data_IF_996266753616
#
_entry.id   IF_996266753616
#
_cell.length_a   1.000
_cell.length_b   1.000
_cell.length_c   1.000
_cell.angle_alpha   90.00
_cell.angle_beta   90.00
_cell.angle_gamma   90.00
#
_symmetry.space_group_name_H-M   'P 1'
#
loop_
_entity.id
_entity.type
_entity.pdbx_description
1 polymer ?
#
# COMPACT_ATOMS: atom_id res chain seq x y z
N UNK A 1 -19.04 12.74 30.77
CA UNK A 1 -20.48 13.10 30.20
C UNK A 1 -21.42 11.84 30.27
N UNK A 2 -22.85 12.80 30.48
CA UNK A 2 -23.95 12.12 30.89
C UNK A 2 -24.53 10.90 29.98
N UNK A 3 -25.55 10.05 30.13
CA UNK A 3 -25.68 8.86 29.47
C UNK A 3 -27.07 9.54 28.07
N UNK A 4 -27.56 10.71 28.77
CA UNK A 4 -28.62 11.63 27.97
C UNK A 4 -27.78 12.19 26.62
N UNK A 5 -26.61 12.70 27.04
CA UNK A 5 -26.08 13.54 25.82
C UNK A 5 -25.20 12.50 25.53
N UNK A 6 -24.47 11.66 25.41
CA UNK A 6 -23.88 10.49 24.68
C UNK A 6 -24.45 9.33 23.93
N UNK A 7 -26.04 9.38 24.45
CA UNK A 7 -26.59 8.62 23.32
C UNK A 7 -27.51 9.69 22.32
N UNK A 8 -27.82 11.01 22.67
CA UNK A 8 -28.00 12.11 21.43
C UNK A 8 -27.01 12.03 20.66
N UNK A 9 -25.48 12.02 20.85
CA UNK A 9 -24.24 11.97 20.27
C UNK A 9 -24.08 10.83 19.30
N UNK A 10 -24.52 9.69 19.82
CA UNK A 10 -25.25 8.09 18.69
C UNK A 10 -25.71 8.44 17.77
N UNK A 11 -26.91 8.74 18.45
CA UNK A 11 -27.76 9.02 17.34
C UNK A 11 -27.20 10.02 16.14
N UNK A 12 -26.83 11.20 16.33
CA UNK A 12 -26.47 12.29 15.35
C UNK A 12 -25.04 11.76 14.39
N UNK A 13 -24.38 10.64 15.09
CA UNK A 13 -22.94 9.90 14.43
C UNK A 13 -23.35 9.22 13.62
N UNK A 14 -25.08 7.71 13.82
CA UNK A 14 -25.35 6.96 13.23
C UNK A 14 -24.57 5.76 13.34
N UNK A 15 -24.14 5.92 14.74
CA UNK A 15 -22.78 5.13 15.24
C UNK A 15 -24.27 4.00 16.30
N UNK A 16 -23.85 2.71 16.71
CA UNK A 16 -24.54 1.58 17.11
C UNK A 16 -23.68 1.44 18.37
N UNK A 17 -22.59 1.52 18.73
CA UNK A 17 -21.71 1.03 19.41
C UNK A 17 -20.74 2.08 20.27
N UNK A 18 -20.81 2.21 21.28
CA UNK A 18 -20.03 2.55 22.47
C UNK A 18 -18.90 1.81 23.00
N UNK A 19 -17.23 2.12 23.25
CA UNK A 19 -16.54 1.88 23.60
C UNK A 19 -15.77 2.68 24.53
N UNK A 20 -15.87 2.34 26.02
CA UNK A 20 -15.29 3.02 26.96
C UNK A 20 -14.05 2.49 27.38
N UNK A 21 -13.00 2.93 27.46
CA UNK A 21 -11.49 2.46 27.90
C UNK A 21 -11.23 3.43 29.52
N UNK A 22 -11.34 2.63 30.41
CA UNK A 22 -11.04 3.21 31.91
C UNK A 22 -10.49 2.21 32.95
N UNK A 23 -9.81 2.45 33.89
CA UNK A 23 -8.86 1.94 34.91
C UNK A 23 -8.38 1.20 33.99
N UNK A 24 -7.55 0.49 32.88
CA UNK A 24 -7.30 -0.75 32.29
C UNK A 24 -8.43 -1.96 31.80
N UNK A 25 -9.65 -1.43 31.66
CA UNK A 25 -10.61 -2.06 31.49
C UNK A 25 -11.61 -1.36 30.40
N UNK A 26 -12.04 -2.03 29.41
CA UNK A 26 -12.64 -1.80 28.12
C UNK A 26 -14.04 -2.32 27.91
N UNK A 27 -14.93 -1.50 28.15
CA UNK A 27 -16.59 -2.03 27.94
C UNK A 27 -17.42 -1.25 26.57
N UNK A 28 -17.73 -2.60 25.72
CA UNK A 28 -18.54 -2.29 24.51
C UNK A 28 -19.78 -2.15 25.16
N UNK A 29 -20.90 -1.17 24.79
CA UNK A 29 -22.06 -0.78 24.96
C UNK A 29 -22.83 -0.45 23.64
N UNK A 30 -23.90 -1.54 23.46
CA UNK A 30 -24.59 -0.87 22.10
C UNK A 30 -25.59 0.34 22.94
N UNK A 31 -25.73 1.10 21.91
CA UNK A 31 -26.75 2.03 22.13
C UNK A 31 -28.10 1.94 22.73
N UNK A 32 -28.71 0.38 22.13
CA UNK A 32 -30.18 0.05 23.24
C UNK A 32 -29.79 -0.01 24.49
N UNK A 33 -28.62 -0.88 25.06
CA UNK A 33 -28.41 -0.56 26.42
C UNK A 33 -28.46 0.49 27.02
N UNK A 34 -27.97 2.17 26.69
CA UNK A 34 -28.09 3.23 27.02
C UNK A 34 -29.56 3.60 27.02
N UNK A 35 -29.90 3.52 26.26
CA UNK A 35 -31.85 3.69 26.10
C UNK A 35 -32.34 3.41 27.28
N UNK A 36 -31.81 1.42 27.74
CA UNK A 36 -32.26 1.51 29.15
C UNK A 36 -31.52 1.55 30.03
N UNK A 37 -30.04 2.32 30.67
CA UNK A 37 -29.86 3.21 31.54
C UNK A 37 -30.75 4.36 31.78
N UNK A 38 -31.14 4.66 30.39
CA UNK A 38 -32.07 6.62 30.66
C UNK A 38 -33.39 5.71 31.02
N UNK A 39 -33.82 4.36 30.65
CA UNK A 39 -35.75 3.71 31.35
C UNK A 39 -35.24 3.86 32.97
N UNK A 40 -33.98 3.80 33.21
CA UNK A 40 -33.65 2.57 34.45
C UNK A 40 -33.40 4.29 35.81
N UNK A 41 -33.72 5.52 34.82
CA UNK A 41 -33.82 7.06 35.79
C UNK A 41 -32.15 7.40 35.99
N UNK A 42 -31.06 6.75 34.97
CA UNK A 42 -29.50 6.95 35.06
C UNK A 42 -29.44 7.68 33.80
N UNK A 43 -30.25 8.37 33.05
CA UNK A 43 -30.23 9.67 32.19
C UNK A 43 -28.90 10.30 32.54
N UNK A 44 -29.02 11.31 33.69
CA UNK A 44 -28.33 12.52 34.27
C UNK A 44 -26.93 11.67 34.99
N UNK A 45 -27.02 10.20 35.17
CA UNK A 45 -25.68 9.66 35.63
C UNK A 45 -24.32 9.83 34.51
N UNK A 46 -23.17 9.92 35.05
CA UNK A 46 -21.74 9.67 34.46
C UNK A 46 -21.67 8.61 33.87
N UNK A 47 -21.55 7.91 32.75
CA UNK A 47 -21.62 6.76 32.16
C UNK A 47 -20.52 6.08 33.04
N UNK A 48 -18.93 6.57 33.56
CA UNK A 48 -18.73 6.34 34.50
C UNK A 48 -18.83 5.79 35.52
N UNK A 49 -19.57 6.39 36.05
CA UNK A 49 -20.31 6.33 37.54
C UNK A 49 -20.98 4.97 37.35
N UNK A 50 -21.77 4.50 36.62
CA UNK A 50 -22.66 3.59 36.35
C UNK A 50 -21.70 2.44 35.82
N UNK A 51 -20.83 2.47 35.11
CA UNK A 51 -19.73 1.59 34.80
C UNK A 51 -19.00 0.94 36.69
N UNK A 52 -18.73 1.75 37.06
CA UNK A 52 -18.20 1.61 38.27
C UNK A 52 -18.74 0.84 39.70
N UNK A 53 -20.10 1.41 39.62
CA UNK A 53 -21.38 1.10 40.59
C UNK A 53 -21.67 -0.65 40.25
N UNK A 54 -21.92 -0.58 38.62
CA UNK A 54 -22.88 -1.64 38.15
C UNK A 54 -21.94 -3.09 37.70
N UNK A 55 -20.49 -2.96 37.58
CA UNK A 55 -19.31 -3.51 37.11
C UNK A 55 -19.66 -5.23 37.54
N UNK A 56 -20.49 -5.56 38.57
CA UNK A 56 -20.68 -6.68 38.50
C UNK A 56 -21.93 -7.35 38.17
N UNK A 57 -23.31 -6.23 37.18
CA UNK A 57 -24.10 -6.86 36.60
C UNK A 57 -24.07 -6.63 35.38
N UNK A 58 -23.15 -5.98 35.20
CA UNK A 58 -22.68 -5.93 33.26
C UNK A 58 -21.97 -7.07 32.97
N UNK A 59 -22.84 -8.50 33.27
CA UNK A 59 -21.68 -9.52 32.28
C UNK A 59 -22.15 -9.49 30.99
N UNK A 60 -21.05 -8.76 30.36
CA UNK A 60 -21.19 -8.13 28.59
C UNK A 60 -19.32 -7.79 28.59
N UNK A 61 -18.45 -9.16 29.36
CA UNK A 61 -17.34 -8.97 28.83
C UNK A 61 -17.27 -9.99 27.78
N UNK A 62 -17.38 -8.94 26.62
CA UNK A 62 -17.05 -9.81 25.10
C UNK A 62 -15.98 -8.66 24.24
N UNK A 63 -14.99 -9.56 24.01
CA UNK A 63 -13.98 -9.13 22.98
C UNK A 63 -14.61 -9.85 21.65
N UNK A 64 -15.49 -8.93 21.65
CA UNK A 64 -16.64 -9.30 20.34
C UNK A 64 -16.16 -9.14 18.97
N UNK A 65 -15.62 -9.36 18.01
CA UNK A 65 -15.95 -9.07 16.97
C UNK A 65 -16.87 -7.87 16.44
N UNK A 66 -16.71 -6.48 16.50
CA UNK A 66 -17.60 -5.14 15.57
C UNK A 66 -17.50 -4.83 14.43
N UNK A 67 -18.59 -5.90 13.90
CA UNK A 67 -18.43 -5.85 13.02
C UNK A 67 -19.78 -4.30 12.43
N UNK A 68 -19.26 -3.25 13.09
CA UNK A 68 -19.88 -1.92 13.24
C UNK A 68 -19.12 -0.47 13.22
N UNK A 69 -19.65 0.63 13.14
CA UNK A 69 -19.54 1.53 13.05
C UNK A 69 -19.67 1.87 14.94
N UNK A 70 -18.10 2.37 15.40
CA UNK A 70 -17.90 2.48 17.04
C UNK A 70 -17.08 4.08 17.34
N UNK A 71 -17.80 4.41 18.47
CA UNK A 71 -17.43 5.36 18.93
C UNK A 71 -16.70 5.42 20.50
N UNK A 72 -15.04 6.24 20.63
CA UNK A 72 -14.36 5.56 21.42
C UNK A 72 -14.39 7.03 22.16
N UNK A 73 -14.76 6.56 23.61
CA UNK A 73 -14.70 7.42 25.18
C UNK A 73 -13.56 7.20 25.99
N UNK A 74 -12.59 8.13 25.84
CA UNK A 74 -11.16 8.38 26.46
C UNK A 74 -10.83 9.46 27.92
N UNK A 75 -10.46 9.32 28.64
CA UNK A 75 -10.23 11.10 29.27
C UNK A 75 -10.05 12.16 28.74
N UNK A 76 -10.18 11.93 27.92
CA UNK A 76 -9.90 13.33 26.72
C UNK A 76 -10.94 13.84 25.73
N UNK A 77 -12.04 12.84 25.96
CA UNK A 77 -13.15 13.13 25.19
C UNK A 77 -13.63 11.81 24.43
N UNK A 78 -14.57 12.51 23.18
CA UNK A 78 -14.84 11.09 21.75
C UNK A 78 -14.04 11.18 20.85
N UNK A 79 -13.26 9.91 21.23
CA UNK A 79 -12.58 9.78 19.60
C UNK A 79 -13.37 9.23 18.69
N UNK A 80 -12.64 8.90 17.50
CA UNK A 80 -14.00 8.83 16.49
C UNK A 80 -13.19 7.56 15.44
N UNK A 81 -12.15 7.42 15.92
CA UNK A 81 -10.41 6.76 15.66
C UNK A 81 -11.10 5.18 16.38
N UNK A 82 -10.76 3.94 15.92
CA UNK A 82 -11.38 3.10 16.26
C UNK A 82 -9.56 2.44 17.26
N UNK A 83 -9.36 2.67 18.18
CA UNK A 83 -8.54 2.46 18.63
C UNK A 83 -8.41 1.14 18.84
N UNK A 84 -8.48 0.35 17.93
CA UNK A 84 -7.69 -1.42 18.36
C UNK A 84 -6.66 -1.07 18.83
N UNK A 85 -6.50 -1.81 20.00
CA UNK A 85 -5.47 -1.32 21.38
C UNK A 85 -4.31 -1.73 20.90
N UNK A 86 -3.45 -0.95 21.39
CA UNK A 86 -1.90 -0.41 21.11
C UNK A 86 -1.46 -1.62 20.96
N UNK A 87 -1.68 -2.90 21.52
CA UNK A 87 -0.80 -4.10 20.95
C UNK A 87 -0.36 -4.83 19.70
N UNK A 88 0.66 -5.04 19.72
CA UNK A 88 0.75 -5.90 18.25
C UNK A 88 0.70 -7.12 18.45
N UNK A 89 -0.49 -7.99 17.27
CA UNK A 89 -0.72 -9.35 17.45
C UNK A 89 0.68 -10.01 17.49
N UNK A 90 0.15 -10.97 18.07
CA UNK A 90 1.45 -12.20 18.47
C UNK A 90 2.07 -12.52 17.07
N UNK A 91 1.64 -12.18 16.11
CA UNK A 91 2.65 -12.87 14.53
C UNK A 91 3.40 -11.53 13.98
N UNK A 92 3.45 -10.89 14.84
CA UNK A 92 4.09 -9.25 14.72
C UNK A 92 5.74 -9.79 14.70
N UNK A 93 6.01 -10.69 15.50
CA UNK A 93 7.67 -11.00 15.22
C UNK A 93 8.29 -12.10 14.04
N UNK A 94 7.03 -12.25 13.00
CA UNK A 94 7.24 -13.70 12.30
C UNK A 94 8.66 -13.15 11.25
N UNK A 95 9.20 -13.95 10.68
CA UNK A 95 10.26 -13.86 9.98
C UNK A 95 9.68 -13.05 8.85
N UNK A 96 8.31 -12.61 7.92
CA UNK A 96 7.93 -11.92 7.37
C UNK A 96 8.34 -10.25 7.44
N UNK A 97 8.68 -9.51 6.41
CA UNK A 97 8.30 -8.16 6.96
C UNK A 97 6.91 -7.68 6.61
N UNK A 98 6.45 -6.93 7.87
CA UNK A 98 5.33 -6.68 8.38
C UNK A 98 5.25 -4.72 8.73
N UNK A 99 4.58 -4.21 8.55
CA UNK A 99 4.54 -2.44 8.11
C UNK A 99 2.88 -2.42 8.62
N UNK A 100 2.66 -1.83 9.65
CA UNK A 100 2.04 -0.64 10.51
C UNK A 100 1.43 0.51 9.83
N UNK A 101 0.42 0.69 8.99
CA UNK A 101 0.40 1.96 8.94
C UNK A 101 -0.27 2.96 9.43
N UNK A 102 0.36 3.12 10.98
CA UNK A 102 -0.19 4.06 11.77
C UNK A 102 1.18 5.25 11.86
N UNK A 103 0.49 6.44 12.71
CA UNK A 103 1.65 7.73 12.70
C UNK A 103 2.06 7.67 14.10
N UNK A 104 3.59 7.37 14.39
CA UNK A 104 4.11 6.78 13.23
C UNK A 104 3.86 5.75 12.55
N UNK A 105 5.09 5.50 11.52
CA UNK A 105 4.93 3.79 11.06
C UNK A 105 5.72 2.92 11.82
N UNK A 106 5.10 1.95 12.20
CA UNK A 106 5.79 0.56 12.95
C UNK A 106 6.46 0.00 12.26
N UNK A 107 7.26 -0.53 12.27
CA UNK A 107 8.33 -1.67 11.11
C UNK A 107 8.66 -2.56 12.28
N UNK A 108 7.82 -3.70 11.71
CA UNK A 108 8.53 -5.27 12.36
C UNK A 108 10.46 -5.63 12.38
N UNK A 109 10.99 -6.06 12.76
CA UNK A 109 12.11 -6.37 12.59
C UNK A 109 12.79 -6.78 11.00
N UNK A 110 12.27 -7.30 10.53
CA UNK A 110 12.33 -8.04 9.14
C UNK A 110 12.06 -6.52 8.21
N UNK A 111 10.89 -6.08 8.21
CA UNK A 111 10.28 -4.76 7.46
C UNK A 111 11.15 -4.01 7.82
N UNK A 112 12.33 -3.10 9.18
CA UNK A 112 13.07 -2.43 9.52
C UNK A 112 14.53 -2.87 8.34
N UNK A 113 15.24 -4.30 8.16
CA UNK A 113 15.90 -4.89 7.64
C UNK A 113 15.91 -4.27 6.35
N UNK A 114 14.51 -4.24 5.52
CA UNK A 114 14.29 -3.78 4.72
C UNK A 114 13.91 -2.70 3.97
N UNK A 115 13.52 -2.09 4.85
CA UNK A 115 13.04 -0.73 4.72
C UNK A 115 13.16 0.37 5.27
N UNK A 116 14.66 0.24 6.34
CA UNK A 116 15.13 1.23 7.64
C UNK A 116 15.58 2.23 6.94
N UNK A 117 15.83 2.69 5.79
CA UNK A 117 16.02 3.62 5.10
C UNK A 117 15.10 4.56 3.90
N UNK A 118 13.98 3.64 4.52
CA UNK A 118 12.96 3.77 2.65
C UNK A 118 11.97 4.67 3.31
N UNK A 119 11.43 5.70 3.02
CA UNK A 119 10.28 6.52 3.47
C UNK A 119 9.01 6.53 2.50
N UNK A 120 8.01 5.75 3.03
CA UNK A 120 6.57 5.73 2.25
C UNK A 120 5.84 6.69 3.11
N UNK A 121 5.48 7.38 1.79
CA UNK A 121 4.77 8.70 2.29
C UNK A 121 3.41 8.87 2.72
N UNK A 122 3.06 9.81 2.55
CA UNK A 122 1.49 10.02 3.37
C UNK A 122 0.25 9.21 1.79
N UNK A 123 0.85 9.75 0.68
CA UNK A 123 0.38 9.40 -0.63
C UNK A 123 0.45 7.88 -0.99
N UNK A 124 1.24 7.26 -1.07
CA UNK A 124 1.44 5.97 -0.69
C UNK A 124 0.44 5.39 0.23
N UNK A 125 1.02 5.52 1.49
CA UNK A 125 -0.10 5.45 2.66
C UNK A 125 -1.76 5.23 2.64
N UNK A 126 -2.02 6.47 1.86
CA UNK A 126 -3.60 6.38 1.02
C UNK A 126 -3.80 5.67 0.62
N UNK A 127 -2.87 5.43 -0.33
CA UNK A 127 -3.60 4.20 -1.43
C UNK A 127 -3.53 3.18 -0.92
N UNK A 128 -2.20 2.39 -0.13
CA UNK A 128 -2.51 1.22 0.54
C UNK A 128 -3.52 0.87 1.48
N UNK A 129 -4.14 1.52 2.22
CA UNK A 129 -5.39 1.49 2.91
C UNK A 129 -6.29 1.80 1.98
N UNK A 130 -6.52 2.57 0.92
CA UNK A 130 -7.58 2.31 0.12
C UNK A 130 -7.68 1.40 -0.86
N UNK A 131 -6.83 0.54 -0.99
CA UNK A 131 -6.98 -0.46 -2.52
C UNK A 131 -6.68 -2.14 -1.94
N UNK A 132 -5.92 -2.03 -0.51
CA UNK A 132 -5.62 -2.86 0.72
C UNK A 132 -4.61 -3.45 -0.49
N UNK A 133 -3.68 -2.64 -1.57
CA UNK A 133 -2.58 -3.40 -2.24
C UNK A 133 -2.21 -2.10 -3.00
N UNK A 134 -0.31 -1.67 -2.98
CA UNK A 134 0.17 -0.77 -2.86
C UNK A 134 1.31 -0.96 -3.78
N UNK A 135 1.79 -0.82 -4.79
CA UNK A 135 3.14 -0.69 -5.81
C UNK A 135 4.13 0.47 -4.90
N UNK A 136 4.84 0.56 -4.49
CA UNK A 136 6.05 1.86 -4.21
C UNK A 136 7.59 1.60 -4.60
N UNK A 137 7.83 2.78 -5.35
CA UNK A 137 8.86 2.72 -5.88
C UNK A 137 9.92 3.77 -5.25
N UNK A 138 11.30 3.32 -4.30
CA UNK A 138 12.08 4.79 -3.49
C UNK A 138 13.06 3.81 -3.10
N UNK A 139 14.18 4.67 -3.22
CA UNK A 139 16.00 4.41 -3.15
C UNK A 139 16.01 3.07 -4.28
N UNK A 140 15.42 2.60 -5.58
CA UNK A 140 15.69 2.20 -6.39
C UNK A 140 15.01 0.86 -6.25
N UNK A 141 14.06 0.80 -5.30
CA UNK A 141 13.69 -0.44 -5.09
C UNK A 141 11.93 -0.20 -5.20
N UNK A 142 12.25 -1.52 -5.88
CA UNK A 142 9.96 -1.67 -5.62
C UNK A 142 9.89 -2.69 -5.03
N UNK A 143 8.79 -2.06 -4.17
CA UNK A 143 8.30 -2.30 -2.79
C UNK A 143 7.19 -2.80 -3.09
N UNK A 144 6.43 -3.58 -2.68
CA UNK A 144 5.15 -4.19 -2.50
C UNK A 144 4.72 -4.62 -1.45
N UNK A 145 3.21 -3.62 -1.23
CA UNK A 145 2.24 -3.98 -0.06
C UNK A 145 1.24 -4.35 -0.21
N UNK A 146 1.09 -5.31 0.42
CA UNK A 146 -0.49 -5.90 0.80
C UNK A 146 -1.06 -5.99 2.03
N UNK A 147 -2.49 -6.01 2.15
CA UNK A 147 -2.70 -5.86 3.28
C UNK A 147 -3.41 -7.23 4.09
N UNK A 148 -2.65 -7.29 4.87
CA UNK A 148 -3.21 -8.83 5.75
C UNK A 148 -4.57 -8.36 6.45
N UNK A 149 -4.70 -7.71 7.90
CA UNK A 149 -5.51 -7.87 8.55
C UNK A 149 -5.34 -6.07 9.38
N UNK A 150 -6.58 -5.02 9.44
CA UNK A 150 -6.69 -3.72 10.40
C UNK A 150 -5.75 -2.96 9.21
N UNK A 151 -4.53 -2.15 10.20
CA UNK A 151 -3.47 -1.30 9.60
C UNK A 151 -2.18 -2.08 9.24
N UNK A 152 -2.20 -3.70 9.56
CA UNK A 152 -0.85 -4.19 8.79
C UNK A 152 -1.01 -4.62 7.65
N UNK A 153 0.26 -4.36 7.10
CA UNK A 153 0.66 -4.81 5.49
C UNK A 153 1.75 -5.99 5.67
N UNK A 154 2.00 -6.29 4.62
CA UNK A 154 2.98 -7.44 4.14
C UNK A 154 3.87 -6.70 3.37
N UNK A 155 5.50 -6.25 3.35
CA UNK A 155 6.16 -5.31 2.20
C UNK A 155 7.10 -6.53 1.74
N UNK A 156 7.01 -6.89 0.88
CA UNK A 156 8.03 -7.49 -0.14
C UNK A 156 9.20 -6.27 -1.16
N UNK A 157 9.92 -7.00 -1.33
CA UNK A 157 11.19 -6.74 -2.40
C UNK A 157 10.09 -7.30 -3.63
N UNK A 158 9.71 -6.72 -4.64
CA UNK A 158 9.42 -7.09 -6.29
C UNK A 158 10.47 -6.36 -7.08
N UNK A 159 11.30 -6.31 -6.86
CA UNK A 159 12.57 -5.33 -7.67
C UNK A 159 12.69 -6.34 -8.93
N UNK A 160 12.93 -7.51 -8.54
CA UNK A 160 13.75 -8.42 -9.76
C UNK A 160 12.39 -8.69 -10.39
N UNK A 161 11.43 -9.00 -10.00
CA UNK A 161 10.03 -8.85 -10.71
C UNK A 161 9.83 -8.52 -12.04
N UNK A 162 10.05 -6.92 -11.26
CA UNK A 162 9.52 -5.85 -12.16
C UNK A 162 10.73 -5.57 -13.23
N UNK A 163 12.05 -5.74 -12.94
CA UNK A 163 12.85 -5.60 -13.85
C UNK A 163 12.60 -7.06 -14.59
N UNK A 164 12.41 -8.01 -14.43
CA UNK A 164 11.96 -9.12 -15.73
C UNK A 164 10.85 -9.01 -16.32
N UNK A 165 10.02 -8.54 -15.98
CA UNK A 165 8.34 -8.00 -16.25
C UNK A 165 8.59 -7.03 -17.60
N UNK A 166 9.80 -6.16 -16.64
CA UNK A 166 10.16 -5.11 -18.05
C UNK A 166 10.51 -5.75 -19.61
N UNK A 167 11.97 -6.71 -18.79
CA UNK A 167 12.87 -7.58 -20.11
C UNK A 167 11.67 -8.44 -20.79
N UNK A 168 10.67 -8.98 -20.13
CA UNK A 168 9.10 -9.73 -21.11
C UNK A 168 9.13 -8.71 -22.26
N UNK A 169 8.30 -7.67 -21.35
CA UNK A 169 7.53 -7.05 -22.04
C UNK A 169 8.17 -6.12 -23.52
N UNK A 170 9.76 -5.67 -22.63
CA UNK A 170 10.69 -5.61 -24.05
C UNK A 170 10.70 -6.31 -25.19
N UNK A 171 10.97 -7.78 -24.71
CA UNK A 171 11.04 -8.99 -25.84
C UNK A 171 9.62 -9.49 -26.35
N UNK A 172 8.98 -9.21 -25.60
CA UNK A 172 7.41 -9.15 -26.47
C UNK A 172 6.85 -7.69 -27.10
N UNK A 173 7.35 -6.83 -26.72
CA UNK A 173 7.28 -5.29 -28.02
C UNK A 173 7.95 -5.26 -29.08
N UNK A 174 9.55 -6.29 -28.85
CA UNK A 174 10.49 -5.88 -30.19
C UNK A 174 10.49 -7.08 -30.89
N UNK A 175 9.69 -8.86 -29.85
CA UNK A 175 9.80 -9.54 -31.11
C UNK A 175 11.16 -10.06 -31.16
N UNK A 176 11.21 -11.16 -30.32
CA UNK A 176 12.79 -11.89 -30.51
C UNK A 176 12.93 -11.95 -32.12
N UNK A 177 12.06 -12.68 -32.66
CA UNK A 177 12.13 -12.78 -34.11
C UNK A 177 12.97 -11.88 -34.72
N UNK A 178 12.31 -11.01 -34.83
CA UNK A 178 12.47 -8.99 -35.31
C UNK A 178 14.37 -9.14 -34.89
N UNK A 179 14.42 -8.96 -33.62
CA UNK A 179 16.12 -9.04 -33.01
C UNK A 179 17.15 -10.03 -33.72
N UNK A 180 16.96 -11.13 -33.75
CA UNK A 180 17.43 -12.06 -34.41
C UNK A 180 17.68 -12.49 -35.87
N UNK A 181 16.52 -11.50 -36.86
CA UNK A 181 16.89 -11.77 -38.05
C UNK A 181 17.54 -10.14 -38.17
N UNK A 182 17.69 -9.33 -37.56
CA UNK A 182 18.34 -7.95 -37.94
C UNK A 182 19.61 -8.24 -37.85
N UNK A 183 20.16 -9.33 -36.45
CA UNK A 183 21.74 -9.79 -36.21
C UNK A 183 22.27 -10.63 -37.56
N UNK A 184 21.52 -11.14 -38.00
CA UNK A 184 21.92 -12.37 -39.12
C UNK A 184 21.72 -11.36 -40.43
N UNK A 185 21.07 -10.42 -40.39
CA UNK A 185 21.80 -9.47 -41.54
C UNK A 185 22.88 -8.55 -41.45
N UNK A 186 23.59 -8.50 -40.12
CA UNK A 186 24.61 -7.90 -39.54
C UNK A 186 24.32 -6.30 -39.11
N UNK A 187 23.08 -6.05 -38.82
CA UNK A 187 22.33 -4.98 -37.99
C UNK A 187 23.16 -5.35 -36.99
N UNK A 188 23.65 -3.92 -36.07
CA UNK A 188 23.82 -3.96 -35.08
C UNK A 188 22.46 -3.10 -34.49
N UNK A 189 21.97 -3.58 -33.27
CA UNK A 189 21.16 -3.19 -32.14
C UNK A 189 21.53 -2.56 -30.61
N UNK A 190 21.04 -1.46 -30.54
CA UNK A 190 21.27 -0.94 -29.32
C UNK A 190 20.11 -0.51 -28.67
N UNK A 191 19.77 -0.88 -27.14
CA UNK A 191 18.45 -0.33 -26.10
C UNK A 191 18.99 0.84 -26.17
N UNK A 192 17.96 1.81 -25.92
CA UNK A 192 18.12 3.36 -25.20
C UNK A 192 17.32 3.61 -24.36
N UNK A 193 17.10 4.37 -23.36
CA UNK A 193 15.97 4.75 -22.46
C UNK A 193 15.57 5.98 -22.92
N UNK A 194 15.97 7.04 -23.86
CA UNK A 194 15.87 8.22 -24.63
C UNK A 194 15.94 8.30 -26.26
N UNK A 195 15.58 9.26 -26.30
CA UNK A 195 15.49 9.84 -28.11
C UNK A 195 16.50 10.38 -27.55
N UNK A 196 17.21 10.33 -28.63
CA UNK A 196 18.60 10.72 -29.00
C UNK A 196 18.61 11.20 -30.14
N UNK A 197 20.00 12.16 -30.71
CA UNK A 197 20.12 12.29 -32.04
C UNK A 197 20.56 10.96 -32.87
N UNK A 198 19.79 10.52 -34.00
CA UNK A 198 20.20 9.66 -34.29
C UNK A 198 20.87 9.56 -35.28
N UNK A 199 21.89 9.30 -35.88
CA UNK A 199 23.11 9.16 -36.62
C UNK A 199 22.64 8.82 -38.27
N UNK A 200 23.30 9.10 -39.28
CA UNK A 200 23.22 9.16 -40.75
C UNK A 200 22.82 7.38 -41.22
N UNK A 201 23.12 6.47 -40.35
CA UNK A 201 23.30 5.10 -40.88
C UNK A 201 22.12 4.83 -39.35
N UNK A 202 21.80 5.09 -38.70
CA UNK A 202 20.61 4.59 -38.05
C UNK A 202 19.35 5.04 -37.97
N UNK A 203 18.41 4.20 -37.81
CA UNK A 203 17.01 4.13 -37.53
C UNK A 203 17.19 4.26 -36.01
N UNK A 204 16.02 4.71 -35.30
CA UNK A 204 15.22 4.76 -34.29
C UNK A 204 13.97 4.45 -34.00
N UNK A 205 13.32 3.10 -33.19
CA UNK A 205 12.22 2.79 -33.25
C UNK A 205 11.79 2.90 -31.96
N UNK A 206 10.27 3.39 -31.57
CA UNK A 206 10.03 3.31 -30.39
C UNK A 206 9.16 2.39 -29.96
N UNK A 207 9.47 1.82 -28.91
CA UNK A 207 8.98 0.80 -28.30
C UNK A 207 7.77 0.72 -27.23
N UNK A 208 7.05 0.26 -27.51
CA UNK A 208 5.47 0.94 -26.59
C UNK A 208 5.16 -0.40 -26.18
N UNK A 209 4.33 -0.22 -24.69
CA UNK A 209 3.57 -1.68 -24.69
C UNK A 209 1.88 -0.87 -24.21
N UNK A 210 0.76 -1.43 -24.73
CA UNK A 210 -0.31 -0.59 -24.80
C UNK A 210 -0.18 1.39 -24.88
N UNK A 211 0.02 1.73 -24.16
CA UNK A 211 0.03 3.49 -24.54
C UNK A 211 1.11 3.77 -24.06
N UNK A 212 1.90 2.86 -23.46
CA UNK A 212 3.74 3.53 -21.75
C UNK A 212 4.31 3.11 -23.06
N UNK A 213 5.81 4.40 -23.55
CA UNK A 213 6.46 3.86 -24.04
C UNK A 213 7.82 3.34 -22.54
N UNK A 214 8.00 2.39 -23.05
CA UNK A 214 9.12 1.73 -22.53
C UNK A 214 10.89 2.16 -23.38
N UNK A 215 10.63 2.51 -24.05
CA UNK A 215 12.20 2.94 -24.54
C UNK A 215 12.44 2.90 -25.92
N UNK A 216 13.86 2.82 -26.39
CA UNK A 216 13.71 2.94 -27.88
C UNK A 216 15.18 2.29 -28.23
N UNK A 217 14.70 1.63 -29.56
CA UNK A 217 15.82 0.62 -30.23
C UNK A 217 16.19 1.43 -30.96
N UNK A 218 18.02 1.74 -31.13
CA UNK A 218 19.31 2.35 -32.18
C UNK A 218 19.30 0.77 -33.46
N UNK A 219 18.75 1.23 -34.33
CA UNK A 219 19.27 -0.35 -35.31
C UNK A 219 20.25 0.53 -36.64
N UNK A 220 21.12 -0.07 -36.73
CA UNK A 220 22.52 0.63 -36.97
C UNK A 220 22.48 -0.28 -38.14
N UNK A 221 22.76 0.62 -39.92
CA UNK A 221 23.22 -0.43 -40.69
C UNK A 221 24.85 -0.89 -40.92
N UNK A 222 25.11 -1.91 -41.11
CA UNK A 222 26.33 -2.18 -41.23
C UNK A 222 26.97 -1.69 -42.17
N UNK A 223 27.85 -0.60 -42.18
CA UNK A 223 28.59 0.22 -43.51
C UNK A 223 29.10 -0.97 -44.50
N UNK A 224 28.39 -0.58 -45.62
CA UNK A 224 28.67 -0.91 -47.14
C UNK A 224 30.02 -0.27 -47.04
N UNK A 225 31.06 -1.53 -47.17
CA UNK A 225 32.33 -1.52 -48.01
C UNK A 225 32.24 -1.14 -49.15
N UNK A 226 31.92 0.43 -49.40
CA UNK A 226 32.07 0.79 -50.90
C UNK A 226 33.84 0.04 -52.02
N UNK A 227 33.58 -0.68 -52.29
CA UNK A 227 34.46 -1.34 -53.00
C UNK A 227 34.71 -0.39 -53.96
N UNK A 228 35.72 0.36 -53.76
CA UNK A 228 36.21 0.99 -54.65
C UNK A 228 36.44 0.11 -56.07
N UNK A 229 35.72 0.67 -57.19
CA UNK A 229 36.06 0.34 -58.63
C UNK A 229 37.41 0.65 -59.01
N UNK A 230 38.37 0.08 -58.76
CA UNK A 230 39.47 0.38 -58.93
C UNK A 230 39.31 -0.48 -60.80
N UNK A 231 39.84 0.45 -61.41
CA UNK A 231 40.59 0.25 -62.62
C UNK A 231 40.06 -0.74 -63.46
N UNK A 232 39.36 -0.58 -64.74
CA UNK A 232 39.74 -1.02 -66.42
C UNK A 232 40.20 0.34 -67.08
N UNK A 233 41.07 0.88 -67.18
CA UNK A 233 41.45 0.83 -68.40
C UNK A 233 42.20 -0.17 -69.54
N UNK A 234 42.57 -0.08 -70.02
CA UNK A 234 43.00 -1.09 -71.17
C UNK A 234 41.79 -1.45 -72.24
N UNK A 235 41.59 -1.18 -73.72
CA UNK A 235 42.25 -0.32 -74.97
C UNK A 235 41.45 -0.26 -76.10
#
# INVERSE_FOLDING_TARGET
>A
MEVDELLRKLYETGVDWLVVDWNERRWSIHKDRLVSFIGMGLGEWSIKSILEKKSSCLKGEVDGDFTGKAVFLSEGGIDRSPKESLKRPVWWEVPIPIVRMVTPLELNPKAEALLGGIKIGPKDRAMAVSQGKHLLSCGGLSIFLSKLEGDFFMAEDVSGDCSLAEDVGWWASVGKALWDRLIEKGFQIVKKDRMDQVGDCSEMVTCRWDRDVLGYLEIIEPRKTRRRSAGRTDG
#
